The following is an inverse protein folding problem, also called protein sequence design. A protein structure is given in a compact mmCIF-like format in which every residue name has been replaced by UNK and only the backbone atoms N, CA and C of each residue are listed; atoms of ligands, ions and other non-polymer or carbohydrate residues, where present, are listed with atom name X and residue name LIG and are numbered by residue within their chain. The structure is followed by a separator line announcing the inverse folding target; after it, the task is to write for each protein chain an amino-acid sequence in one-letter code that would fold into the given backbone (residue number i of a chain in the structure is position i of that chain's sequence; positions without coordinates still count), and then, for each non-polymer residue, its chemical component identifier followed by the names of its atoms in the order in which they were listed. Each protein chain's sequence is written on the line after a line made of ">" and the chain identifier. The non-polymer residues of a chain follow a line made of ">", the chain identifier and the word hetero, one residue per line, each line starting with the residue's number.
data_IF_014044489893
#
_entry.id   IF_014044489893
#
_cell.length_a   1.000
_cell.length_b   1.000
_cell.length_c   1.000
_cell.angle_alpha   90.00
_cell.angle_beta   90.00
_cell.angle_gamma   90.00
#
_symmetry.space_group_name_H-M   'P 1'
#
loop_
_entity.id
_entity.type
_entity.pdbx_description
1 polymer ?
#
# COMPACT_ATOMS: atom_id res chain seq x y z
N UNK A 1 14.98 9.20 12.41
CA UNK A 1 15.07 9.90 11.21
C UNK A 1 15.47 11.19 11.11
N UNK A 2 15.70 12.01 10.75
CA UNK A 2 16.34 13.64 10.17
C UNK A 2 15.82 13.51 8.54
N UNK A 3 14.84 14.56 8.60
CA UNK A 3 14.95 15.26 7.54
C UNK A 3 15.76 16.34 7.11
N UNK A 4 16.46 16.90 7.48
CA UNK A 4 17.31 17.86 7.33
C UNK A 4 18.61 17.75 7.57
N UNK A 5 19.29 16.88 7.51
CA UNK A 5 20.76 16.46 7.98
C UNK A 5 21.81 18.02 6.97
N UNK A 6 22.28 18.33 8.24
CA UNK A 6 22.89 19.57 8.17
C UNK A 6 22.99 20.79 7.27
N UNK A 7 21.22 20.76 7.40
CA UNK A 7 20.62 22.21 6.99
C UNK A 7 20.55 21.66 5.49
N UNK A 8 20.98 20.97 4.70
CA UNK A 8 21.19 20.58 3.36
C UNK A 8 19.25 20.13 2.86
N UNK A 9 18.38 19.92 3.39
CA UNK A 9 16.96 19.16 2.97
C UNK A 9 17.41 17.90 2.86
N UNK A 10 18.49 17.24 3.30
CA UNK A 10 18.41 15.75 2.68
C UNK A 10 17.56 14.97 4.11
N UNK A 11 17.21 13.69 3.52
CA UNK A 11 16.97 12.89 5.07
C UNK A 11 17.72 11.67 5.07
N UNK A 12 17.91 11.69 6.40
CA UNK A 12 18.55 9.94 6.92
C UNK A 12 17.66 9.29 7.59
N UNK A 13 17.17 7.89 7.44
CA UNK A 13 16.54 7.47 8.50
C UNK A 13 17.42 6.06 8.67
N UNK A 14 17.89 5.77 10.01
CA UNK A 14 17.84 4.46 10.48
C UNK A 14 17.05 3.90 11.13
N UNK A 15 16.99 2.54 11.06
CA UNK A 15 16.13 1.55 11.51
C UNK A 15 17.28 0.69 12.03
N UNK A 16 16.53 0.08 13.23
CA UNK A 16 17.47 -1.12 13.67
C UNK A 16 16.48 -2.07 14.27
N UNK A 17 15.82 -3.05 14.20
CA UNK A 17 15.47 -4.33 14.10
C UNK A 17 15.65 -5.13 15.71
N UNK A 18 14.92 -5.25 16.21
CA UNK A 18 14.65 -6.24 17.34
C UNK A 18 13.66 -7.30 17.52
N UNK A 19 13.95 -8.33 17.75
CA UNK A 19 13.10 -9.75 17.66
C UNK A 19 11.72 -9.07 19.12
N UNK A 20 10.52 -9.45 18.71
CA UNK A 20 9.51 -8.57 19.85
C UNK A 20 10.30 -10.03 20.89
N UNK A 21 10.01 -11.31 21.00
CA UNK A 21 10.30 -12.51 21.62
C UNK A 21 11.37 -12.36 22.67
N UNK A 22 12.48 -12.09 22.19
CA UNK A 22 13.64 -12.25 22.45
C UNK A 22 14.87 -10.89 22.80
N UNK A 23 14.06 -9.82 22.25
CA UNK A 23 15.03 -8.65 22.12
C UNK A 23 16.51 -9.00 21.26
N UNK A 24 16.43 -10.02 20.17
CA UNK A 24 17.75 -10.65 19.74
C UNK A 24 17.85 -9.20 18.80
N UNK A 25 18.91 -8.57 18.42
CA UNK A 25 19.52 -8.34 17.43
C UNK A 25 18.92 -8.71 15.95
N UNK A 26 18.12 -8.05 15.15
CA UNK A 26 17.88 -8.52 13.60
C UNK A 26 18.89 -7.80 12.60
N UNK A 27 19.19 -6.77 12.70
CA UNK A 27 19.77 -5.98 11.87
C UNK A 27 19.52 -4.25 12.01
N UNK A 28 20.27 -3.50 11.05
CA UNK A 28 20.22 -2.05 10.54
C UNK A 28 19.98 -2.03 9.52
N UNK A 29 19.25 -0.78 9.25
CA UNK A 29 18.81 -0.25 7.55
C UNK A 29 19.19 1.18 7.91
N UNK A 30 19.68 1.81 6.89
CA UNK A 30 19.87 3.06 6.20
C UNK A 30 19.27 3.21 5.30
N UNK A 31 18.23 4.17 5.34
CA UNK A 31 18.08 5.22 3.96
C UNK A 31 18.79 6.36 4.06
N UNK A 32 18.64 6.90 2.73
CA UNK A 32 19.46 8.30 2.27
C UNK A 32 18.70 9.37 1.22
N UNK A 33 18.19 10.02 1.22
CA UNK A 33 17.47 10.43 0.40
C UNK A 33 17.48 12.11 0.29
N UNK A 34 18.20 12.04 -1.43
CA UNK A 34 18.63 13.64 -1.69
C UNK A 34 17.95 14.53 -2.51
N UNK A 35 16.41 14.55 -2.52
CA UNK A 35 15.36 15.41 -2.73
C UNK A 35 16.15 16.79 -3.46
N UNK A 36 15.51 17.20 -4.45
CA UNK A 36 16.26 18.36 -5.60
C UNK A 36 17.59 18.25 -5.82
N UNK A 37 17.68 17.35 -6.08
CA UNK A 37 19.85 17.05 -6.54
C UNK A 37 19.92 17.94 -7.32
N UNK A 38 21.20 19.00 -6.89
CA UNK A 38 21.81 20.02 -7.82
C UNK A 38 20.39 21.44 -8.11
N UNK A 39 19.72 21.17 -7.53
CA UNK A 39 18.24 22.18 -7.59
C UNK A 39 17.17 21.47 -9.31
N UNK A 40 17.47 20.51 -9.51
CA UNK A 40 17.12 19.70 -10.57
C UNK A 40 15.44 19.05 -10.71
N UNK A 41 15.07 19.40 -9.09
CA UNK A 41 13.89 18.55 -9.27
C UNK A 41 14.15 16.90 -9.27
N UNK A 42 14.75 16.71 -9.62
CA UNK A 42 15.65 15.26 -9.23
C UNK A 42 15.62 14.60 -7.60
N UNK A 43 14.86 13.58 -7.48
CA UNK A 43 15.40 12.97 -6.10
C UNK A 43 16.53 11.63 -6.21
N UNK A 44 17.26 11.79 -5.52
CA UNK A 44 17.94 10.46 -5.16
C UNK A 44 17.98 9.62 -3.89
N UNK A 45 18.06 8.28 -4.20
CA UNK A 45 17.72 7.43 -2.77
C UNK A 45 18.57 6.26 -2.56
N UNK A 46 19.00 6.34 -1.70
CA UNK A 46 19.85 4.90 -1.52
C UNK A 46 19.19 4.61 -0.33
N UNK A 47 19.04 2.95 0.19
CA UNK A 47 18.83 2.00 0.77
C UNK A 47 20.08 1.30 1.05
N UNK A 48 20.42 0.73 2.06
CA UNK A 48 21.12 -0.74 1.90
C UNK A 48 21.02 -1.10 3.72
N UNK A 49 21.00 -2.56 3.96
CA UNK A 49 20.95 -2.90 5.23
C UNK A 49 20.70 -4.16 5.67
N UNK A 50 20.03 -4.78 6.49
CA UNK A 50 19.54 -5.78 6.37
C UNK A 50 18.61 -6.01 7.77
N UNK A 51 17.31 -6.95 7.95
CA UNK A 51 16.59 -7.26 9.02
C UNK A 51 16.53 -8.25 9.41
N UNK A 52 15.72 -9.79 10.38
CA UNK A 52 15.84 -10.63 9.89
C UNK A 52 16.04 -11.59 8.89
N UNK A 53 14.84 -11.05 7.88
CA UNK A 53 14.62 -11.91 7.01
C UNK A 53 15.10 -11.59 5.80
N UNK A 54 15.38 -9.84 5.50
CA UNK A 54 15.88 -9.27 4.37
C UNK A 54 17.05 -8.96 4.18
N UNK A 55 17.85 -8.69 3.47
CA UNK A 55 19.26 -7.94 3.04
C UNK A 55 19.05 -7.12 1.75
N UNK A 56 19.18 -6.20 1.91
CA UNK A 56 18.38 -4.95 0.79
C UNK A 56 19.18 -3.99 0.14
N UNK A 57 19.91 -3.83 -1.15
CA UNK A 57 20.09 -2.72 -1.71
C UNK A 57 19.38 -2.33 -2.85
N UNK A 58 19.00 -1.02 -2.40
CA UNK A 58 18.55 -0.19 -3.44
C UNK A 58 19.30 1.12 -3.84
N UNK A 59 18.76 1.56 -4.96
CA UNK A 59 19.51 2.83 -5.62
C UNK A 59 18.13 2.91 -6.75
N UNK A 60 17.88 4.76 -6.46
CA UNK A 60 17.61 5.30 -7.32
C UNK A 60 17.20 6.43 -7.64
N UNK A 61 17.58 7.17 -9.00
CA UNK A 61 17.10 8.64 -9.27
C UNK A 61 15.76 8.63 -9.62
N UNK A 62 14.42 9.27 -9.66
CA UNK A 62 13.55 9.87 -9.82
C UNK A 62 13.04 11.37 -9.95
N UNK A 63 12.12 11.59 -11.43
CA UNK A 63 11.58 13.05 -11.15
C UNK A 63 10.20 12.82 -11.19
N UNK A 64 9.23 13.43 -10.48
CA UNK A 64 7.82 12.78 -10.76
C UNK A 64 7.09 14.11 -11.23
N UNK A 65 6.00 14.19 -11.79
CA UNK A 65 5.22 14.77 -12.12
C UNK A 65 4.77 16.58 -11.49
N UNK A 66 5.16 17.04 -11.66
CA UNK A 66 5.05 18.28 -10.34
C UNK A 66 3.97 19.28 -10.82
N UNK A 67 3.68 19.90 -12.14
CA UNK A 67 2.98 20.32 -13.03
C UNK A 67 1.75 19.84 -13.58
N UNK A 68 0.98 20.50 -14.08
CA UNK A 68 -0.39 19.38 -14.90
C UNK A 68 0.23 19.25 -16.32
N UNK A 69 1.17 19.81 -16.69
CA UNK A 69 1.81 19.86 -18.15
C UNK A 69 3.24 19.31 -17.40
N UNK A 70 4.00 18.63 -17.78
CA UNK A 70 5.17 18.02 -17.00
C UNK A 70 5.51 16.56 -17.75
N UNK A 71 7.10 16.15 -17.44
CA UNK A 71 7.57 14.99 -17.67
C UNK A 71 8.21 14.09 -16.40
N UNK A 72 7.68 13.26 -16.26
CA UNK A 72 8.59 12.20 -15.29
C UNK A 72 9.34 11.16 -16.17
N UNK A 73 10.64 10.85 -15.11
CA UNK A 73 11.93 9.53 -15.43
C UNK A 73 12.32 9.52 -14.20
N UNK A 74 12.07 7.72 -14.03
CA UNK A 74 12.84 7.40 -13.03
C UNK A 74 13.87 6.34 -13.38
N UNK A 75 14.96 5.81 -12.77
CA UNK A 75 15.59 4.55 -12.79
C UNK A 75 15.89 4.21 -11.13
N UNK A 76 15.57 2.94 -11.14
CA UNK A 76 15.69 1.97 -9.56
C UNK A 76 16.39 1.16 -10.11
N UNK A 77 17.52 0.08 -8.57
CA UNK A 77 17.61 -0.81 -9.10
C UNK A 77 17.98 -1.11 -7.60
N UNK A 78 17.29 -2.79 -7.41
CA UNK A 78 17.63 -3.49 -6.26
C UNK A 78 17.98 -4.97 -6.32
N UNK A 79 18.83 -4.76 -5.22
CA UNK A 79 19.70 -6.63 -5.12
C UNK A 79 19.19 -6.87 -3.28
N UNK A 80 18.02 -7.85 -3.88
CA UNK A 80 17.24 -7.84 -2.84
C UNK A 80 17.86 -9.49 -2.31
N UNK A 81 17.81 -10.22 -1.05
CA UNK A 81 18.30 -11.50 -0.40
C UNK A 81 16.73 -11.52 0.45
N UNK A 82 16.20 -12.45 0.29
CA UNK A 82 14.78 -12.74 1.21
C UNK A 82 14.55 -13.93 1.91
N UNK A 83 14.18 -14.37 3.20
CA UNK A 83 14.10 -15.78 3.47
C UNK A 83 12.56 -15.33 3.07
N UNK A 84 12.00 -16.26 2.06
CA UNK A 84 10.70 -16.72 1.90
C UNK A 84 10.21 -17.71 2.69
N UNK A 85 9.12 -18.15 3.34
CA UNK A 85 8.47 -19.26 3.61
C UNK A 85 7.50 -20.15 2.31
N UNK A 86 8.05 -21.04 2.03
CA UNK A 86 7.47 -21.83 1.20
C UNK A 86 6.29 -22.86 1.65
N UNK A 87 4.98 -22.36 1.54
CA UNK A 87 3.83 -23.73 2.54
C UNK A 87 4.00 -25.12 2.11
N UNK A 88 4.44 -24.90 0.52
CA UNK A 88 4.50 -26.12 -0.02
C UNK A 88 5.18 -27.22 0.27
N UNK A 89 6.47 -26.62 0.70
CA UNK A 89 7.94 -27.52 1.52
C UNK A 89 7.85 -27.44 3.20
N UNK A 90 6.92 -27.01 3.20
CA UNK A 90 7.26 -26.06 4.78
C UNK A 90 8.36 -25.79 5.36
N UNK A 91 9.19 -25.09 4.42
CA UNK A 91 10.55 -24.36 4.70
C UNK A 91 10.85 -22.96 4.60
N UNK A 92 11.67 -22.38 4.74
CA UNK A 92 12.09 -21.09 4.56
C UNK A 92 13.37 -21.22 3.60
N UNK A 93 13.44 -20.58 2.44
CA UNK A 93 14.55 -20.84 1.33
C UNK A 93 14.93 -19.15 1.42
N UNK A 94 16.05 -19.29 0.98
CA UNK A 94 16.82 -18.18 0.35
C UNK A 94 16.75 -17.58 -0.75
N UNK A 95 16.01 -16.43 -1.10
CA UNK A 95 15.47 -16.28 -1.90
C UNK A 95 16.49 -14.80 -3.20
N UNK A 96 17.06 -14.72 -3.91
CA UNK A 96 17.96 -13.58 -4.30
C UNK A 96 17.04 -13.41 -5.48
N UNK A 97 17.19 -11.72 -5.46
CA UNK A 97 16.21 -11.13 -6.44
C UNK A 97 16.52 -10.09 -6.84
N UNK A 98 17.30 -9.65 -8.29
CA UNK A 98 17.50 -8.65 -8.52
C UNK A 98 16.64 -7.48 -9.62
N UNK A 99 16.25 -6.60 -9.60
CA UNK A 99 15.11 -5.42 -9.65
C UNK A 99 15.80 -4.45 -10.93
N UNK A 100 15.76 -4.21 -11.96
CA UNK A 100 15.99 -2.66 -12.70
C UNK A 100 14.54 -2.53 -13.30
N UNK A 101 14.48 -1.32 -12.82
CA UNK A 101 13.05 -0.97 -13.01
C UNK A 101 13.23 0.94 -13.71
N UNK A 102 12.80 0.88 -15.32
CA UNK A 102 13.07 2.28 -15.50
C UNK A 102 11.52 2.55 -16.21
N UNK A 103 11.77 3.97 -16.35
CA UNK A 103 9.90 4.85 -16.88
C UNK A 103 10.20 6.23 -16.91
N UNK A 104 9.40 6.41 -18.03
CA UNK A 104 9.09 8.06 -18.11
C UNK A 104 7.56 8.06 -18.58
N UNK A 105 7.43 9.49 -18.50
CA UNK A 105 6.30 9.87 -18.86
C UNK A 105 5.97 11.37 -19.48
N UNK A 106 4.98 11.49 -20.10
CA UNK A 106 4.43 13.04 -20.30
C UNK A 106 3.17 13.40 -19.57
N UNK A 107 2.88 14.54 -19.48
CA UNK A 107 1.67 14.95 -19.24
C UNK A 107 1.10 16.39 -19.52
N UNK A 108 0.08 16.69 -20.23
CA UNK A 108 -0.62 18.16 -20.99
C UNK A 108 -1.57 18.18 -20.37
N UNK A 109 -1.94 19.12 -19.55
CA UNK A 109 -3.32 19.88 -19.48
C UNK A 109 -4.12 20.51 -20.38
N UNK A 110 -5.15 19.79 -20.12
CA UNK A 110 -6.33 20.49 -21.16
C UNK A 110 -7.42 21.20 -21.13
N UNK A 111 -7.28 22.32 -21.34
CA UNK A 111 -8.33 23.65 -20.90
C UNK A 111 -9.39 23.43 -21.00
N UNK A 112 -9.64 22.31 -22.25
CA UNK A 112 -11.47 22.31 -22.79
C UNK A 112 -12.06 21.29 -22.00
N UNK A 113 -11.18 20.12 -21.34
CA UNK A 113 -11.88 19.32 -19.57
C UNK A 113 -11.56 19.56 -18.97
N UNK A 114 -10.48 20.55 -18.63
CA UNK A 114 -10.15 21.25 -16.87
C UNK A 114 -9.69 19.66 -16.82
N UNK A 115 -8.69 19.34 -17.38
CA UNK A 115 -7.87 17.84 -17.16
C UNK A 115 -6.69 17.53 -17.30
N UNK A 116 -5.69 17.20 -17.16
CA UNK A 116 -4.68 16.81 -18.02
C UNK A 116 -4.80 15.27 -18.33
N UNK A 117 -4.14 14.92 -19.87
CA UNK A 117 -3.95 13.69 -20.16
C UNK A 117 -2.48 13.36 -19.77
N UNK A 118 -2.02 11.94 -20.03
CA UNK A 118 -1.04 11.38 -19.82
C UNK A 118 -0.69 10.27 -20.75
N UNK A 119 0.83 9.97 -20.83
CA UNK A 119 1.27 8.78 -21.52
C UNK A 119 2.40 8.23 -20.36
N UNK A 120 2.67 7.47 -19.95
CA UNK A 120 3.95 6.60 -19.31
C UNK A 120 4.28 5.53 -19.76
N UNK A 121 5.82 5.12 -19.71
CA UNK A 121 6.04 3.81 -20.13
C UNK A 121 6.91 3.43 -19.04
N UNK A 122 6.68 2.17 -18.80
CA UNK A 122 7.90 1.17 -17.87
C UNK A 122 8.65 0.11 -18.60
N UNK A 123 10.08 -0.27 -18.56
CA UNK A 123 10.71 -1.09 -18.25
C UNK A 123 11.10 -1.54 -17.33
N UNK A 124 10.45 -3.08 -17.11
CA UNK A 124 11.02 -3.35 -15.82
C UNK A 124 12.24 -5.29 -16.48
N UNK A 125 12.97 -5.39 -15.38
CA UNK A 125 13.49 -6.57 -15.98
C UNK A 125 14.17 -7.22 -14.26
N UNK A 126 13.71 -8.34 -14.08
CA UNK A 126 13.89 -8.82 -12.54
C UNK A 126 14.15 -10.43 -13.02
N UNK A 127 15.41 -10.70 -12.55
CA UNK A 127 16.08 -11.77 -12.57
C UNK A 127 16.40 -12.55 -10.36
N UNK A 128 15.92 -13.60 -10.69
CA UNK A 128 15.68 -14.56 -9.18
C UNK A 128 16.55 -15.54 -9.77
N UNK A 129 18.02 -15.37 -8.94
CA UNK A 129 19.26 -16.03 -9.27
C UNK A 129 19.17 -17.59 -7.61
N UNK A 130 18.29 -17.12 -6.80
CA UNK A 130 18.32 -17.88 -5.69
C UNK A 130 17.03 -18.28 -5.39
N UNK A 131 16.35 -19.59 -5.92
CA UNK A 131 15.04 -19.39 -5.29
C UNK A 131 15.02 -20.98 -5.62
N UNK A 132 13.42 -21.69 -5.59
CA UNK A 132 12.95 -23.44 -5.25
C UNK A 132 13.35 -23.60 -6.56
N UNK A 133 12.33 -24.55 -6.88
CA UNK A 133 11.93 -25.24 -7.96
C UNK A 133 10.75 -24.41 -8.57
N UNK A 134 10.54 -24.11 -9.96
CA UNK A 134 9.73 -22.90 -10.28
C UNK A 134 9.74 -23.89 -11.50
N UNK A 135 8.08 -23.64 -12.12
CA UNK A 135 8.05 -24.69 -13.51
C UNK A 135 6.92 -22.94 -14.18
N UNK A 136 6.12 -23.89 -15.31
CA UNK A 136 4.89 -23.09 -15.68
C UNK A 136 4.15 -22.63 -15.12
N UNK A 137 3.06 -23.00 -14.02
CA UNK A 137 2.29 -22.89 -13.40
C UNK A 137 2.58 -22.60 -11.96
N UNK A 138 4.05 -22.77 -11.54
CA UNK A 138 4.51 -23.26 -10.37
C UNK A 138 5.50 -21.82 -10.05
N UNK A 139 5.05 -21.61 -8.29
CA UNK A 139 5.89 -20.35 -8.14
C UNK A 139 6.40 -19.01 -9.32
N UNK A 140 4.99 -18.21 -10.12
CA UNK A 140 5.81 -17.38 -10.85
C UNK A 140 5.75 -16.57 -10.57
N UNK A 141 5.76 -16.04 -9.47
CA UNK A 141 6.14 -14.99 -8.65
C UNK A 141 8.11 -14.98 -8.28
N UNK A 142 8.19 -16.39 -8.50
CA UNK A 142 10.23 -16.44 -8.51
C UNK A 142 10.39 -16.62 -9.90
N UNK A 143 9.92 -16.37 -11.40
CA UNK A 143 10.28 -16.46 -12.88
C UNK A 143 10.94 -15.43 -13.14
N UNK A 144 11.98 -15.46 -13.76
CA UNK A 144 12.62 -13.98 -14.46
C UNK A 144 12.09 -13.63 -15.60
N UNK A 145 11.89 -12.65 -15.53
CA UNK A 145 11.06 -11.74 -16.55
C UNK A 145 11.23 -10.10 -16.48
N UNK A 146 11.26 -10.20 -17.91
CA UNK A 146 11.39 -8.54 -18.56
C UNK A 146 9.73 -7.87 -18.56
N UNK A 147 9.18 -7.26 -18.69
CA UNK A 147 8.37 -6.27 -18.66
C UNK A 147 7.94 -5.10 -19.37
N UNK A 148 7.94 -5.05 -20.96
CA UNK A 148 7.79 -3.52 -21.05
C UNK A 148 5.73 -2.99 -20.93
N UNK A 149 5.37 -1.95 -19.84
CA UNK A 149 4.09 -1.71 -20.17
C UNK A 149 4.11 -0.03 -20.34
N UNK A 150 3.01 0.12 -21.39
CA UNK A 150 2.76 1.62 -21.53
C UNK A 150 1.23 1.75 -20.67
N UNK A 151 1.05 2.91 -19.85
CA UNK A 151 -0.28 3.83 -19.61
C UNK A 151 -0.49 4.70 -20.09
N UNK A 152 -1.86 5.06 -20.34
CA UNK A 152 -2.36 6.00 -21.03
C UNK A 152 -3.50 6.10 -20.27
N UNK A 153 -4.06 7.67 -19.83
CA UNK A 153 -4.77 7.96 -18.99
C UNK A 153 -5.40 9.65 -18.98
N UNK A 154 -6.19 9.93 -17.85
CA UNK A 154 -6.66 11.28 -17.66
C UNK A 154 -6.32 11.58 -16.11
N UNK A 155 -6.33 12.50 -15.85
CA UNK A 155 -6.37 12.57 -14.16
C UNK A 155 -6.66 15.28 -13.90
N UNK A 156 -7.06 14.73 -12.67
CA UNK A 156 -7.27 15.92 -12.14
C UNK A 156 -6.88 16.08 -10.83
N UNK A 157 -6.36 16.57 -10.09
CA UNK A 157 -6.09 16.86 -8.83
C UNK A 157 -6.80 17.98 -8.26
N UNK A 158 -7.10 18.16 -7.47
CA UNK A 158 -7.10 19.52 -6.68
C UNK A 158 -6.75 18.85 -5.09
N UNK A 159 -6.23 19.81 -4.01
CA UNK A 159 -6.51 20.06 -2.42
C UNK A 159 -7.37 20.64 -1.97
N UNK A 160 -8.09 20.25 -1.17
CA UNK A 160 -9.20 20.71 0.06
C UNK A 160 -8.24 20.32 1.94
N UNK A 161 -8.49 21.95 2.16
CA UNK A 161 -8.31 21.79 3.54
C UNK A 161 -9.29 20.94 4.55
N UNK A 162 -8.71 20.50 5.47
CA UNK A 162 -9.66 19.71 6.14
C UNK A 162 -8.86 19.90 7.88
N UNK A 163 -9.49 19.68 8.77
CA UNK A 163 -9.05 19.47 10.09
C UNK A 163 -9.53 18.16 10.93
N UNK A 164 -8.43 17.61 11.94
CA UNK A 164 -8.91 16.21 12.26
C UNK A 164 -9.18 15.41 11.73
N UNK A 165 -8.59 14.95 10.64
CA UNK A 165 -8.24 13.87 10.08
C UNK A 165 -7.47 12.83 10.87
N UNK A 166 -5.96 13.03 10.68
CA UNK A 166 -5.18 12.68 11.48
C UNK A 166 -4.60 13.36 11.92
N UNK A 167 -4.66 14.56 12.17
CA UNK A 167 -4.18 15.02 13.61
C UNK A 167 -5.02 15.80 14.31
N UNK A 168 -4.97 16.76 15.27
CA UNK A 168 -5.40 17.25 16.27
C UNK A 168 -5.93 18.75 16.24
N UNK A 169 -5.92 18.95 15.11
CA UNK A 169 -6.33 20.36 14.62
C UNK A 169 -5.52 21.06 13.69
N UNK A 170 -4.49 20.38 13.47
CA UNK A 170 -3.58 20.85 12.11
C UNK A 170 -4.56 21.07 10.91
N UNK A 171 -3.95 21.66 10.38
CA UNK A 171 -4.38 21.70 8.52
C UNK A 171 -4.13 20.52 7.90
N UNK A 172 -4.98 19.56 7.40
CA UNK A 172 -4.72 18.53 6.64
C UNK A 172 -5.09 18.66 5.32
N UNK A 173 -4.12 18.66 4.06
CA UNK A 173 -4.25 18.76 2.74
C UNK A 173 -5.40 17.40 2.17
N UNK A 174 -6.14 17.32 2.02
CA UNK A 174 -6.56 15.93 1.20
C UNK A 174 -7.07 16.24 -0.21
N UNK A 175 -6.57 15.42 -1.07
CA UNK A 175 -6.67 15.22 -2.70
C UNK A 175 -8.10 15.14 -3.22
N UNK A 176 -8.46 15.30 -4.02
CA UNK A 176 -9.75 15.72 -4.66
C UNK A 176 -9.58 15.63 -6.14
N UNK A 177 -10.46 14.55 -6.36
CA UNK A 177 -10.26 14.68 -8.05
C UNK A 177 -10.51 13.05 -8.86
N UNK A 178 -9.82 12.73 -9.49
CA UNK A 178 -9.94 11.53 -9.85
C UNK A 178 -8.65 11.15 -10.78
N UNK A 179 -8.10 10.43 -11.26
CA UNK A 179 -7.59 9.34 -12.60
C UNK A 179 -8.00 8.28 -13.00
N UNK A 180 -7.95 8.02 -14.20
CA UNK A 180 -8.44 6.95 -15.28
C UNK A 180 -7.28 6.16 -15.50
N UNK A 181 -6.81 5.43 -15.71
CA UNK A 181 -5.63 5.05 -15.98
C UNK A 181 -6.22 3.65 -17.49
N UNK A 182 -5.14 3.02 -18.73
CA UNK A 182 -5.51 2.04 -18.95
C UNK A 182 -4.06 1.51 -19.15
N UNK A 183 -3.63 0.17 -18.47
CA UNK A 183 -2.18 0.06 -19.35
C UNK A 183 -2.21 -1.34 -19.57
N UNK A 184 -1.40 -1.27 -20.88
CA UNK A 184 -0.85 -2.51 -21.62
C UNK A 184 0.30 -2.57 -21.68
N UNK A 185 0.77 -3.59 -21.88
CA UNK A 185 2.08 -4.56 -21.96
C UNK A 185 2.35 -5.74 -22.40
N UNK A 186 3.72 -5.78 -22.87
CA UNK A 186 4.45 -7.30 -22.85
C UNK A 186 5.14 -7.69 -22.02
N UNK A 187 5.19 -9.01 -21.62
CA UNK A 187 6.00 -9.50 -20.87
C UNK A 187 6.74 -10.89 -21.48
N UNK A 188 7.92 -10.88 -20.99
CA UNK A 188 8.70 -11.66 -22.11
C UNK A 188 9.02 -12.70 -20.41
N UNK A 189 8.78 -14.27 -20.72
CA UNK A 189 8.99 -14.49 -19.47
C UNK A 189 9.91 -15.80 -19.43
N UNK A 190 10.48 -16.29 -18.09
CA UNK A 190 11.17 -17.81 -18.54
C UNK A 190 10.19 -18.66 -19.10
N UNK A 191 9.18 -18.95 -18.92
CA UNK A 191 8.46 -20.31 -19.54
C UNK A 191 7.60 -19.49 -20.33
N UNK A 192 6.92 -18.12 -20.50
CA UNK A 192 5.60 -17.91 -21.17
C UNK A 192 5.94 -16.56 -21.16
N UNK A 193 5.87 -15.99 -22.41
CA UNK A 193 5.10 -15.10 -23.15
C UNK A 193 4.16 -14.58 -22.98
N UNK A 194 3.83 -13.28 -22.21
CA UNK A 194 2.07 -12.88 -22.25
C UNK A 194 2.14 -11.36 -22.86
N UNK A 195 0.59 -10.90 -22.89
CA UNK A 195 0.20 -9.29 -22.81
C UNK A 195 -0.21 -9.73 -21.69
N UNK A 196 -0.21 -8.06 -21.33
CA UNK A 196 -0.91 -7.53 -19.73
C UNK A 196 -1.64 -6.58 -20.76
N UNK A 197 -2.75 -6.32 -19.84
CA UNK A 197 -4.06 -5.53 -20.20
C UNK A 197 -4.73 -5.36 -18.48
N UNK A 198 -4.42 -3.75 -18.18
CA UNK A 198 -5.32 -3.24 -17.25
C UNK A 198 -6.09 -2.20 -17.02
N UNK A 199 -6.76 -1.82 -16.28
CA UNK A 199 -7.43 -0.80 -16.28
C UNK A 199 -7.78 -0.32 -14.61
N UNK A 200 -7.22 1.17 -14.00
CA UNK A 200 -7.91 1.24 -12.91
C UNK A 200 -8.36 2.96 -13.64
N UNK A 201 -9.36 3.12 -11.97
CA UNK A 201 -10.13 4.61 -11.89
C UNK A 201 -10.41 4.61 -9.87
N UNK A 202 -9.37 5.88 -9.98
CA UNK A 202 -9.73 6.16 -8.53
C UNK A 202 -10.51 8.12 -8.66
N UNK A 203 -11.04 8.06 -7.40
CA UNK A 203 -11.77 9.16 -7.62
C UNK A 203 -11.97 9.56 -5.93
N UNK A 204 -12.25 10.51 -5.42
CA UNK A 204 -12.42 11.34 -4.32
C UNK A 204 -13.13 12.94 -4.24
N UNK A 205 -13.69 13.58 -3.38
CA UNK A 205 -14.16 14.64 -2.77
C UNK A 205 -14.78 14.46 -1.71
N UNK A 206 -15.31 15.68 -1.35
CA UNK A 206 -16.44 16.07 -0.50
C UNK A 206 -17.42 15.89 -1.30
N UNK A 207 -18.88 15.49 0.08
CA UNK A 207 -20.09 15.49 -0.39
C UNK A 207 -20.67 15.97 0.96
N UNK A 208 -22.19 16.35 1.04
CA UNK A 208 -22.34 16.31 2.23
C UNK A 208 -22.69 15.61 3.19
N UNK A 209 -22.69 14.04 3.46
CA UNK A 209 -22.38 13.12 4.42
C UNK A 209 -20.79 13.21 4.73
N UNK A 210 -19.65 14.29 4.08
CA UNK A 210 -18.16 13.95 4.30
C UNK A 210 -17.26 13.80 3.27
N UNK A 211 -16.03 13.39 3.13
CA UNK A 211 -15.52 12.95 2.34
C UNK A 211 -15.46 11.77 1.54
N UNK A 212 -15.33 11.30 0.48
CA UNK A 212 -15.71 10.09 -0.54
C UNK A 212 -14.44 9.53 -1.11
N UNK A 213 -13.82 8.55 -1.08
CA UNK A 213 -12.38 8.47 -2.12
C UNK A 213 -13.13 6.73 -2.23
N UNK A 214 -12.37 6.41 -3.42
CA UNK A 214 -12.24 4.99 -4.08
C UNK A 214 -11.92 4.60 -4.99
N UNK A 215 -11.70 3.55 -5.47
CA UNK A 215 -11.08 3.47 -6.47
C UNK A 215 -11.34 1.54 -7.01
N UNK A 216 -11.57 1.02 -8.29
CA UNK A 216 -11.18 -0.42 -9.05
C UNK A 216 -10.07 -0.11 -9.54
N UNK A 217 -9.02 -1.37 -9.41
CA UNK A 217 -8.43 -1.59 -10.45
C UNK A 217 -8.74 -2.87 -11.17
N UNK A 218 -8.77 -3.71 -12.30
CA UNK A 218 -8.73 -4.68 -13.57
C UNK A 218 -7.33 -5.31 -13.48
N UNK A 219 -7.28 -6.04 -14.17
CA UNK A 219 -5.97 -6.71 -14.73
C UNK A 219 -5.78 -7.64 -15.03
N UNK A 220 -5.14 -8.81 -15.84
CA UNK A 220 -4.90 -9.82 -16.56
C UNK A 220 -3.89 -9.87 -17.41
N UNK A 221 -3.07 -11.28 -17.52
CA UNK A 221 -2.19 -11.65 -18.42
C UNK A 221 -3.00 -12.52 -19.16
N UNK A 222 -2.52 -12.44 -21.13
CA UNK A 222 -3.24 -13.23 -21.39
C UNK A 222 -1.48 -14.01 -22.70
N UNK A 223 -1.51 -15.42 -21.91
CA UNK A 223 -0.69 -16.17 -22.65
C UNK A 223 -0.72 -16.12 -24.27
N UNK A 224 0.38 -15.71 -24.55
CA UNK A 224 0.38 -15.59 -26.15
C UNK A 224 0.26 -17.52 -26.92
N UNK A 225 0.59 -18.54 -26.22
CA UNK A 225 0.61 -19.41 -26.38
C UNK A 225 -0.61 -20.23 -26.50
N UNK A 226 -1.35 -19.91 -25.69
CA UNK A 226 -2.61 -20.60 -25.71
C UNK A 226 -4.09 -19.80 -25.85
N UNK A 227 -3.43 -18.39 -25.23
CA UNK A 227 -4.39 -17.03 -25.56
C UNK A 227 -5.33 -16.95 -24.29
N UNK A 228 -5.07 -17.86 -23.12
CA UNK A 228 -5.93 -18.26 -21.94
C UNK A 228 -5.43 -16.85 -21.25
N UNK A 229 -6.66 -16.40 -20.43
CA UNK A 229 -6.33 -15.74 -18.94
C UNK A 229 -5.55 -16.00 -18.37
N UNK A 230 -4.73 -15.30 -17.48
CA UNK A 230 -4.19 -15.86 -16.78
C UNK A 230 -3.49 -14.76 -15.54
N UNK A 231 -3.57 -14.96 -14.42
CA UNK A 231 -3.43 -14.44 -13.15
C UNK A 231 -4.18 -12.70 -12.92
N UNK A 232 -5.63 -13.37 -13.65
CA UNK A 232 -6.62 -11.84 -13.68
C UNK A 232 -6.95 -11.84 -12.07
N UNK A 233 -6.97 -9.86 -11.74
CA UNK A 233 -7.49 -9.93 -10.50
C UNK A 233 -8.46 -8.57 -10.52
N UNK A 234 -9.10 -8.64 -9.70
CA UNK A 234 -9.85 -7.15 -9.58
C UNK A 234 -10.02 -6.47 -8.04
N UNK A 235 -9.48 -5.16 -8.39
CA UNK A 235 -9.47 -5.18 -6.70
C UNK A 235 -10.52 -3.78 -6.15
N UNK A 236 -11.62 -3.70 -5.44
CA UNK A 236 -11.99 -2.28 -5.47
C UNK A 236 -11.74 -2.25 -3.87
N UNK A 237 -11.81 -0.94 -3.82
CA UNK A 237 -11.51 0.06 -2.45
C UNK A 237 -12.23 1.13 -2.41
N UNK A 238 -13.16 1.10 -1.38
CA UNK A 238 -14.04 2.89 -0.67
C UNK A 238 -13.56 3.46 0.51
N UNK A 239 -13.62 3.96 0.88
CA UNK A 239 -13.18 4.80 2.12
C UNK A 239 -13.95 6.16 2.37
N UNK A 240 -14.52 5.91 3.08
CA UNK A 240 -15.10 7.26 4.04
C UNK A 240 -15.08 7.45 5.35
N UNK A 241 -14.81 9.26 5.55
CA UNK A 241 -15.41 9.37 6.85
C UNK A 241 -16.13 10.86 6.76
N UNK A 242 -16.58 10.61 7.65
CA UNK A 242 -17.79 11.77 8.34
C UNK A 242 -17.12 13.42 8.31
N UNK A 243 -18.48 14.32 8.18
CA UNK A 243 -18.37 15.45 8.75
C UNK A 243 -18.42 15.25 10.23
N UNK A 244 -17.53 16.18 10.62
CA UNK A 244 -17.21 16.20 12.05
C UNK A 244 -18.82 16.71 12.85
N UNK A 245 -18.80 16.24 13.58
CA UNK A 245 -20.04 16.01 15.06
C UNK A 245 -19.48 16.67 15.72
N UNK A 246 -20.17 17.66 16.52
CA UNK A 246 -19.45 18.21 17.73
C UNK A 246 -21.13 17.45 19.06
N UNK A 247 -20.34 16.85 20.24
CA UNK A 247 -20.61 16.43 20.86
C UNK A 247 -20.29 17.20 22.39
N UNK A 248 -21.38 18.33 22.90
CA UNK A 248 -20.71 18.78 24.14
C UNK A 248 -19.56 19.77 23.57
N UNK A 249 -18.32 19.14 24.03
CA UNK A 249 -16.61 19.74 23.90
C UNK A 249 -16.08 19.16 23.39
N UNK A 250 -16.57 17.65 22.97
CA UNK A 250 -16.27 16.78 21.68
C UNK A 250 -16.49 16.74 20.85
N UNK A 251 -15.24 16.44 20.02
CA UNK A 251 -15.70 16.14 18.44
C UNK A 251 -15.30 14.46 17.96
N UNK A 252 -16.12 14.68 16.98
CA UNK A 252 -16.31 13.11 16.83
C UNK A 252 -16.58 12.99 15.27
N UNK A 253 -15.52 11.92 14.86
CA UNK A 253 -15.75 11.52 13.55
C UNK A 253 -15.86 10.01 13.02
N UNK A 254 -16.62 9.30 12.37
CA UNK A 254 -16.94 8.16 11.30
C UNK A 254 -15.41 7.90 10.57
N UNK A 255 -15.33 6.67 10.84
CA UNK A 255 -14.34 6.36 9.43
C UNK A 255 -15.27 4.93 9.12
N UNK A 256 -15.08 4.46 7.53
CA UNK A 256 -15.45 3.49 7.11
C UNK A 256 -14.21 3.13 5.77
N UNK A 257 -14.08 1.93 5.77
CA UNK A 257 -13.24 1.45 5.03
C UNK A 257 -13.77 0.19 3.89
N UNK A 258 -13.80 -0.03 3.01
CA UNK A 258 -14.15 -1.24 2.25
C UNK A 258 -13.50 -1.46 1.55
N UNK A 259 -12.67 -2.84 1.45
CA UNK A 259 -11.88 -3.32 0.55
C UNK A 259 -12.50 -4.73 -0.30
N UNK A 260 -12.50 -5.41 -1.25
CA UNK A 260 -13.02 -6.13 -2.13
C UNK A 260 -11.66 -6.64 -3.05
N UNK A 261 -11.14 -7.79 -2.52
CA UNK A 261 -10.12 -8.26 -4.08
C UNK A 261 -10.58 -9.84 -4.19
N UNK A 262 -10.73 -10.02 -5.79
CA UNK A 262 -10.72 -11.05 -5.80
C UNK A 262 -10.08 -11.55 -7.05
N UNK A 263 -9.06 -12.90 -7.28
CA UNK A 263 -7.85 -13.08 -8.25
C UNK A 263 -9.18 -14.56 -8.92
N UNK A 264 -8.83 -14.77 -9.97
CA UNK A 264 -9.00 -15.55 -10.68
C UNK A 264 -7.93 -16.66 -11.77
N UNK A 265 -7.57 -17.65 -12.35
CA UNK A 265 -6.96 -18.10 -13.10
C UNK A 265 -5.59 -17.80 -12.70
N UNK A 266 -5.28 -17.89 -11.62
CA UNK A 266 -3.89 -18.23 -10.90
C UNK A 266 -3.47 -19.48 -10.52
N UNK A 267 -1.88 -19.08 -10.18
CA UNK A 267 -1.26 -20.45 -10.22
C UNK A 267 -1.52 -20.64 -8.85
N UNK A 268 -0.66 -21.89 -8.66
CA UNK A 268 -0.27 -22.35 -6.89
C UNK A 268 0.73 -21.67 -6.29
N UNK A 269 1.09 -21.58 -5.47
CA UNK A 269 1.43 -21.12 -4.39
C UNK A 269 1.07 -19.71 -3.33
N UNK A 270 2.36 -19.40 -2.54
CA UNK A 270 2.24 -18.55 -1.55
C UNK A 270 1.76 -16.97 -2.10
N UNK A 271 2.70 -16.60 -3.10
CA UNK A 271 2.37 -15.49 -4.02
C UNK A 271 1.63 -15.52 -4.89
N UNK A 272 1.14 -15.99 -5.17
CA UNK A 272 -0.68 -16.07 -5.61
C UNK A 272 -2.18 -16.15 -4.76
N UNK A 273 -1.33 -16.23 -3.59
CA UNK A 273 -2.68 -15.80 -3.21
C UNK A 273 -2.73 -14.39 -1.91
N UNK A 274 -4.29 -14.30 -1.34
CA UNK A 274 -4.33 -12.75 -0.97
C UNK A 274 -4.17 -13.00 1.03
N UNK A 275 -3.89 -12.66 2.14
CA UNK A 275 -3.78 -12.79 2.68
C UNK A 275 -4.17 -11.29 3.71
N UNK A 276 -5.24 -11.38 5.03
CA UNK A 276 -5.85 -10.47 5.62
C UNK A 276 -3.99 -9.89 5.90
N UNK A 277 -4.13 -8.76 6.06
CA UNK A 277 -3.14 -7.32 6.14
C UNK A 277 -3.33 -6.63 7.88
N UNK A 278 -2.28 -6.39 8.50
CA UNK A 278 -2.50 -5.73 9.44
C UNK A 278 -2.97 -4.22 9.36
N UNK A 279 -2.44 -3.95 8.35
CA UNK A 279 -2.53 -2.21 7.72
C UNK A 279 -4.20 -1.86 6.87
N UNK A 280 -4.29 -2.99 6.13
CA UNK A 280 -5.55 -3.32 5.52
C UNK A 280 -6.74 -4.43 5.30
N UNK A 281 -6.18 -4.93 6.94
CA UNK A 281 -7.49 -6.24 7.11
C UNK A 281 -8.05 -6.14 8.58
N UNK A 282 -7.96 -7.27 9.04
CA UNK A 282 -8.61 -7.07 10.82
C UNK A 282 -7.37 -7.04 11.62
N UNK A 283 -7.81 -5.67 12.61
CA UNK A 283 -6.81 -5.12 13.22
C UNK A 283 -6.36 -5.77 14.39
N UNK A 284 -6.93 -6.54 15.07
CA UNK A 284 -6.57 -7.52 16.24
C UNK A 284 -6.12 -8.91 15.89
N UNK A 285 -6.24 -9.15 14.41
CA UNK A 285 -6.20 -10.70 13.53
C UNK A 285 -4.35 -10.81 13.65
N UNK A 286 -3.88 -11.97 14.21
CA UNK A 286 -2.55 -12.39 14.28
C UNK A 286 -2.39 -13.79 13.18
N UNK A 287 -3.36 -14.06 12.91
CA UNK A 287 -3.39 -15.47 12.44
C UNK A 287 -3.48 -15.20 10.90
N UNK A 288 -2.61 -15.85 10.18
CA UNK A 288 -2.07 -15.78 8.54
C UNK A 288 -2.58 -16.73 7.79
N UNK A 289 -4.34 -16.25 7.08
CA UNK A 289 -4.88 -17.21 6.70
C UNK A 289 -5.13 -16.18 4.60
N UNK A 290 -5.20 -17.20 3.99
CA UNK A 290 -4.76 -16.84 2.97
C UNK A 290 -5.98 -17.48 1.85
N UNK A 291 -6.20 -16.72 0.99
CA UNK A 291 -7.22 -17.18 0.14
C UNK A 291 -6.91 -16.53 -1.43
N UNK A 292 -7.98 -16.58 -2.44
CA UNK A 292 -7.92 -15.44 -3.77
C UNK A 292 -9.31 -14.82 -3.68
N UNK A 293 -10.23 -15.13 -2.72
CA UNK A 293 -10.96 -13.73 -2.52
C UNK A 293 -10.90 -13.15 -1.19
N UNK A 294 -11.12 -12.02 -0.80
CA UNK A 294 -11.32 -11.28 0.49
C UNK A 294 -11.82 -9.95 0.44
N UNK A 295 -12.79 -9.74 1.23
CA UNK A 295 -13.74 -8.78 1.58
C UNK A 295 -13.76 -8.31 3.01
N UNK A 296 -13.22 -6.98 3.16
CA UNK A 296 -12.81 -6.27 4.55
C UNK A 296 -14.35 -5.15 4.56
N UNK A 297 -14.49 -5.19 5.56
CA UNK A 297 -15.20 -4.07 5.86
C UNK A 297 -14.80 -3.33 7.49
N UNK A 298 -14.19 -2.62 7.24
CA UNK A 298 -13.44 -1.28 8.97
C UNK A 298 -14.13 -0.49 9.04
N UNK A 299 -14.77 -0.62 10.48
CA UNK A 299 -15.02 0.61 10.48
C UNK A 299 -14.28 1.15 11.98
N UNK A 300 -14.15 2.75 12.45
CA UNK A 300 -14.12 3.59 13.52
C UNK A 300 -14.60 4.43 13.79
N UNK A 301 -14.65 4.72 15.12
CA UNK A 301 -15.18 6.13 15.57
C UNK A 301 -14.36 6.63 16.48
N UNK A 302 -13.91 7.86 16.12
CA UNK A 302 -13.24 8.79 16.84
C UNK A 302 -13.40 9.92 17.54
N UNK A 303 -13.52 9.83 18.96
CA UNK A 303 -13.80 10.70 19.99
C UNK A 303 -12.49 11.99 19.95
N UNK A 304 -12.59 12.98 19.41
CA UNK A 304 -11.57 14.24 20.25
C UNK A 304 -12.07 14.65 21.24
N UNK A 305 -10.71 14.65 22.48
CA UNK A 305 -11.41 15.02 23.66
C UNK A 305 -11.28 16.54 23.70
N UNK A 306 -11.53 17.36 24.57
CA UNK A 306 -11.04 18.85 24.45
C UNK A 306 -9.70 19.00 25.70
N UNK A 307 -9.54 17.70 26.63
CA UNK A 307 -8.18 17.29 27.44
C UNK A 307 -7.26 17.58 26.64
N UNK A 308 -6.20 17.94 27.45
CA UNK A 308 -4.75 18.27 26.82
C UNK A 308 -3.69 18.73 28.27
N UNK A 309 -3.55 16.98 28.94
CA UNK A 309 -2.96 17.40 30.29
C UNK A 309 -1.45 17.30 29.87
N UNK A 310 -0.40 18.30 30.42
CA UNK A 310 1.08 18.30 29.91
C UNK A 310 0.99 18.41 28.63
N UNK A 311 0.03 18.95 27.86
CA UNK A 311 0.28 19.38 26.20
C UNK A 311 -0.02 18.41 25.08
N UNK A 312 -0.52 17.33 26.08
CA UNK A 312 -1.12 15.94 25.13
C UNK A 312 -2.55 16.36 24.45
N UNK A 313 -2.60 16.08 23.62
CA UNK A 313 -3.88 16.28 23.24
C UNK A 313 -4.15 14.97 23.20
N UNK A 314 -5.27 14.12 23.52
CA UNK A 314 -6.03 12.73 23.52
C UNK A 314 -6.85 13.00 22.39
N UNK A 315 -7.08 11.76 22.29
CA UNK A 315 -8.59 11.32 20.93
C UNK A 315 -8.65 9.73 22.07
N UNK A 316 -9.64 8.79 21.51
CA UNK A 316 -10.49 7.80 22.39
C UNK A 316 -10.75 7.32 20.55
N UNK A 317 -10.90 6.21 20.48
CA UNK A 317 -11.51 5.41 19.40
C UNK A 317 -12.02 4.09 19.78
N UNK A 318 -12.98 3.90 19.38
CA UNK A 318 -13.65 2.23 19.18
C UNK A 318 -13.65 1.50 17.55
N UNK A 319 -13.18 0.39 17.41
CA UNK A 319 -13.17 -0.08 16.06
C UNK A 319 -13.97 -1.63 16.02
N UNK A 320 -14.51 -1.45 15.08
CA UNK A 320 -15.38 -3.47 14.71
C UNK A 320 -13.92 -3.28 12.94
N UNK A 321 -13.87 -4.56 12.66
CA UNK A 321 -13.48 -4.85 11.42
C UNK A 321 -14.45 -6.38 11.06
N UNK A 322 -14.59 -6.38 9.94
CA UNK A 322 -15.21 -7.58 9.76
C UNK A 322 -14.53 -8.00 7.94
N UNK A 323 -14.56 -9.61 7.94
CA UNK A 323 -13.50 -9.99 6.97
C UNK A 323 -14.20 -11.45 6.73
N UNK A 324 -14.02 -11.53 5.04
CA UNK A 324 -14.48 -12.84 4.27
C UNK A 324 -13.15 -13.21 3.89
N UNK A 325 -12.50 -14.35 3.56
CA UNK A 325 -11.43 -14.32 3.23
C UNK A 325 -11.54 -16.35 2.66
N UNK A 326 -11.03 -16.74 1.40
CA UNK A 326 -11.01 -18.31 1.04
C UNK A 326 -11.00 -18.27 -0.13
N UNK A 327 -10.68 -19.43 -0.68
CA UNK A 327 -10.94 -19.98 -2.02
C UNK A 327 -12.29 -20.29 -3.27
N UNK A 328 -13.12 -19.66 -2.11
CA UNK A 328 -14.70 -19.63 -3.30
C UNK A 328 -15.24 -18.63 -4.04
N UNK A 329 -15.52 -18.53 -4.97
CA UNK A 329 -15.65 -17.65 -5.81
C UNK A 329 -16.89 -16.52 -5.55
N UNK A 330 -17.78 -17.30 -4.50
CA UNK A 330 -19.07 -16.61 -3.88
C UNK A 330 -18.09 -16.37 -2.86
N UNK A 331 -18.15 -15.11 -2.16
CA UNK A 331 -17.11 -14.68 -1.06
C UNK A 331 -18.20 -14.63 0.09
N UNK A 332 -19.01 -14.80 -0.14
CA UNK A 332 -20.12 -15.53 1.41
C UNK A 332 -19.99 -17.03 1.35
N UNK A 333 -19.47 -17.50 1.07
CA UNK A 333 -18.91 -19.30 1.18
C UNK A 333 -17.95 -19.05 2.09
N UNK A 334 -16.87 -18.25 1.94
CA UNK A 334 -16.12 -18.41 2.41
C UNK A 334 -15.76 -18.15 4.07
N UNK A 335 -14.76 -18.06 4.51
CA UNK A 335 -14.73 -17.68 6.09
C UNK A 335 -14.10 -16.59 6.55
N UNK A 336 -15.33 -16.27 7.72
CA UNK A 336 -15.54 -15.13 8.46
C UNK A 336 -15.03 -14.95 9.80
N UNK A 337 -14.23 -13.28 9.62
CA UNK A 337 -13.61 -13.48 10.32
C UNK A 337 -13.71 -11.71 11.26
N UNK A 338 -14.23 -11.45 12.42
CA UNK A 338 -14.09 -10.01 12.93
C UNK A 338 -13.37 -9.94 13.96
N UNK A 339 -13.14 -8.65 13.84
CA UNK A 339 -11.88 -7.87 15.46
C UNK A 339 -12.63 -6.71 15.94
N UNK A 340 -12.54 -6.29 17.34
CA UNK A 340 -13.24 -5.84 17.99
C UNK A 340 -12.00 -4.85 18.88
N UNK A 341 -12.40 -3.71 19.15
CA UNK A 341 -11.27 -3.04 20.42
C UNK A 341 -11.26 -1.73 20.42
N UNK A 342 -10.97 -1.26 21.01
CA UNK A 342 -10.55 0.59 21.81
C UNK A 342 -9.14 0.82 21.78
N UNK A 343 -9.50 2.08 21.86
CA UNK A 343 -7.90 2.44 22.12
C UNK A 343 -7.62 3.57 22.09
N UNK A 344 -6.70 4.61 22.53
CA UNK A 344 -5.98 5.86 22.71
C UNK A 344 -5.50 6.49 21.48
N UNK A 345 -5.35 7.71 21.43
CA UNK A 345 -3.95 8.57 20.41
C UNK A 345 -4.03 9.64 21.48
N UNK A 346 -2.72 9.43 21.43
CA UNK A 346 -1.93 10.53 21.93
C UNK A 346 -0.83 11.49 21.19
N UNK A 347 -1.11 13.00 21.39
CA UNK A 347 -0.54 13.83 20.39
C UNK A 347 0.20 14.93 20.80
N UNK A 348 1.61 15.07 21.39
CA UNK A 348 2.33 16.31 21.35
C UNK A 348 3.11 17.07 20.28
N UNK A 349 2.51 18.38 20.23
CA UNK A 349 2.55 19.19 19.01
C UNK A 349 4.00 20.02 19.10
N UNK A 350 5.00 19.51 20.28
CA UNK A 350 5.95 20.33 20.86
C UNK A 350 7.08 18.92 20.59
N UNK A 351 6.66 17.82 20.67
CA UNK A 351 7.65 16.38 20.97
C UNK A 351 7.75 16.52 19.17
N UNK A 352 8.90 15.97 19.32
CA UNK A 352 9.53 15.57 17.58
C UNK A 352 8.63 14.29 17.10
N UNK A 353 8.14 12.94 18.38
CA UNK A 353 7.14 11.83 17.94
C UNK A 353 5.83 12.26 17.48
N UNK A 354 5.96 11.60 16.11
CA UNK A 354 4.43 11.56 15.84
C UNK A 354 3.17 11.09 16.73
N UNK A 355 1.82 11.22 16.23
CA UNK A 355 0.56 10.42 17.01
C UNK A 355 1.15 9.12 17.61
N UNK A 356 1.33 8.98 19.25
CA UNK A 356 1.46 7.71 19.81
C UNK A 356 -0.39 6.60 20.06
N UNK A 357 -0.19 5.72 19.35
CA UNK A 357 -1.71 4.78 19.40
C UNK A 357 -1.36 3.61 20.16
N UNK A 358 -2.01 3.66 21.13
CA UNK A 358 -2.46 2.25 21.92
C UNK A 358 -3.70 1.94 21.85
N UNK A 359 -3.59 0.39 21.59
CA UNK A 359 -4.69 -0.21 21.11
C UNK A 359 -5.28 -1.58 21.72
N UNK A 360 -6.13 -1.86 22.11
CA UNK A 360 -6.36 -3.36 22.89
C UNK A 360 -7.46 -3.64 22.18
N UNK A 361 -7.43 -5.03 21.38
CA UNK A 361 -8.39 -5.83 20.77
C UNK A 361 -8.36 -7.25 20.61
N UNK A 362 -9.32 -7.90 20.19
CA UNK A 362 -9.58 -9.02 19.93
C UNK A 362 -10.24 -9.50 18.77
N UNK A 363 -9.74 -10.40 18.35
CA UNK A 363 -10.16 -11.52 16.86
C UNK A 363 -11.31 -12.78 17.06
N UNK A 364 -12.35 -12.69 16.59
CA UNK A 364 -13.11 -13.82 16.50
C UNK A 364 -13.17 -15.09 14.76
N UNK A 365 -13.12 -15.86 14.79
CA UNK A 365 -13.50 -16.76 13.95
C UNK A 365 -14.65 -17.59 13.39
N UNK A 366 -14.89 -18.28 12.80
CA UNK A 366 -16.26 -19.62 12.82
C UNK A 366 -15.80 -20.43 13.69
N UNK A 367 -14.73 -20.89 14.51
CA UNK A 367 -14.60 -21.55 15.81
C UNK A 367 -14.66 -20.79 17.03
N UNK A 368 -14.73 -19.10 17.32
CA UNK A 368 -14.72 -18.49 18.52
C UNK A 368 -13.31 -17.53 18.34
N UNK A 369 -12.66 -17.37 19.44
CA UNK A 369 -11.66 -16.43 19.43
C UNK A 369 -10.18 -17.37 18.88
N UNK A 370 -9.92 -16.49 17.76
CA UNK A 370 -9.00 -16.85 17.08
C UNK A 370 -7.37 -15.79 17.80
N UNK A 371 -6.42 -16.52 17.08
CA UNK A 371 -5.14 -15.39 17.68
C UNK A 371 -5.04 -14.70 17.55
N UNK A 372 -5.31 -13.18 18.73
CA UNK A 372 -4.88 -12.09 18.62
C UNK A 372 -4.54 -10.84 19.11
N UNK A 373 -3.73 -9.73 18.95
CA UNK A 373 -2.91 -9.57 19.05
C UNK A 373 -3.62 -8.04 20.22
N UNK A 374 -4.13 -8.65 21.23
CA UNK A 374 -4.61 -7.97 22.28
C UNK A 374 -4.29 -6.24 22.76
N UNK A 375 -2.47 -6.33 22.36
CA UNK A 375 -2.22 -5.02 22.80
C UNK A 375 -0.83 -4.83 21.66
N UNK A 376 -1.30 -3.33 20.94
CA UNK A 376 -0.29 -3.01 20.10
C UNK A 376 0.29 -1.38 20.44
N UNK A 377 1.25 -0.77 19.97
CA UNK A 377 1.21 0.15 20.11
C UNK A 377 1.97 0.45 18.91
N UNK A 378 1.55 1.84 18.23
CA UNK A 378 2.10 2.27 16.78
C UNK A 378 1.46 3.62 16.53
N UNK A 379 2.43 4.26 15.64
CA UNK A 379 2.16 5.47 15.35
C UNK A 379 1.32 5.92 13.71
N UNK A 380 1.01 5.13 13.07
CA UNK A 380 0.50 4.80 11.95
C UNK A 380 -1.37 5.21 12.14
N UNK A 381 -1.63 5.80 11.72
CA UNK A 381 -3.04 5.94 11.13
C UNK A 381 -3.90 5.07 10.10
N UNK A 382 -5.24 4.79 9.84
CA UNK A 382 -5.67 3.84 9.02
C UNK A 382 -6.05 4.31 7.89
N UNK A 383 -5.48 5.18 7.50
CA UNK A 383 -6.46 6.24 6.38
C UNK A 383 -4.66 6.48 5.44
N UNK A 384 -4.65 5.80 4.38
CA UNK A 384 -3.90 6.62 3.11
C UNK A 384 -4.80 7.19 2.39
N UNK A 385 -4.30 8.52 2.30
CA UNK A 385 -4.67 9.51 0.77
C UNK A 385 -4.27 8.86 -0.35
N UNK A 386 -5.33 9.15 -1.00
CA UNK A 386 -4.91 8.76 -2.44
C UNK A 386 -4.09 10.52 -2.66
N UNK A 387 -3.35 9.49 -4.43
CA UNK A 387 -2.56 11.14 -5.20
C UNK A 387 -3.58 10.71 -6.20
N UNK A 388 -4.15 11.63 -6.85
CA UNK A 388 -4.53 11.62 -8.60
C UNK A 388 -3.30 11.80 -9.62
N UNK A 389 -2.48 12.25 -8.88
CA UNK A 389 -1.54 12.41 -9.80
C UNK A 389 -0.87 10.85 -10.96
N UNK A 390 -0.63 10.68 -12.00
CA UNK A 390 -0.03 9.82 -12.84
C UNK A 390 1.11 9.65 -12.18
N UNK A 391 1.55 7.96 -11.88
CA UNK A 391 2.99 7.40 -11.83
C UNK A 391 2.89 6.25 -12.84
N UNK A 392 4.13 5.38 -13.02
CA UNK A 392 4.59 4.64 -13.38
C UNK A 392 3.32 3.61 -13.87
N UNK A 393 3.21 2.73 -15.05
CA UNK A 393 2.60 2.09 -15.32
C UNK A 393 2.30 1.25 -14.36
N UNK A 394 1.47 0.59 -13.40
CA UNK A 394 1.79 -0.35 -12.78
C UNK A 394 0.67 -1.95 -13.08
N UNK A 395 0.87 -2.73 -12.73
CA UNK A 395 0.44 -3.96 -12.67
C UNK A 395 -0.34 -4.49 -11.94
N UNK A 396 -2.03 -4.91 -11.48
CA UNK A 396 -2.95 -5.11 -10.70
C UNK A 396 -1.98 -5.52 -9.45
N UNK A 397 -1.76 -5.48 -8.05
CA UNK A 397 -1.59 -5.91 -6.99
C UNK A 397 -2.51 -6.80 -6.55
N UNK A 398 -2.26 -7.90 -6.11
CA UNK A 398 -2.67 -8.92 -5.71
C UNK A 398 -2.40 -9.63 -4.37
N UNK A 399 -2.38 -8.47 -3.79
CA UNK A 399 -2.12 -8.65 -2.05
C UNK A 399 -3.25 -8.85 -0.80
#
# INVERSE_FOLDING_TARGET
>A
SDANILGWGNKLKLMTNFSRKDFSYGGNMVEYEIPNVLGSFYTAEFAAGRDFYNSTLDMGLRKEFIKPTDYEIGLTYSDIKSKRYMVEQDTSLLVKERNLDAWGGYSRYLRRIGSSVYLTGRYNYRRVSRRPLVGPHFNPALHDQDALLVGAGLYREKFYTANMIYGFGRREYLATGYKAELTTGYSWGEFNDAMYLGMSYETGGFRGVGYIMGGFTLGSYIDLNDGMWHRSAVDVDLRWFSNLFLFRRSRIRQFLAFNYTQGWNRGTGSDESIRFTRTDGLQALEEHIIGTNRMILNTETVVFTPYQPLGFRIAVFGFADFGLIGYSPNIFKNDFFTSLGLGVRLRNERLVFNTIQIRLGIAFGKNGLVESEYFRLSNSTRMEQYRYRPTRPEIVEFK
#
